data_IF_844103146535
#
_entry.id   IF_844103146535
#
_cell.length_a   1.000
_cell.length_b   1.000
_cell.length_c   1.000
_cell.angle_alpha   90.00
_cell.angle_beta   90.00
_cell.angle_gamma   90.00
#
_symmetry.space_group_name_H-M   'P 1'
#
loop_
_entity.id
_entity.type
_entity.pdbx_description
1 polymer ?
#
# COMPACT_ATOMS: atom_id res chain seq x y z
N UNK A 1 -39.30 20.61 -41.68
CA UNK A 1 -38.63 19.72 -40.70
C UNK A 1 -38.52 17.91 -40.91
N UNK A 2 -37.25 17.57 -41.93
CA UNK A 2 -38.16 15.63 -41.89
C UNK A 2 -38.10 15.54 -40.59
N UNK A 3 -39.10 14.98 -40.24
CA UNK A 3 -39.38 13.84 -39.15
C UNK A 3 -38.62 12.94 -39.05
N UNK A 4 -37.46 12.57 -38.83
CA UNK A 4 -36.73 11.27 -38.85
C UNK A 4 -38.04 10.12 -38.54
N UNK A 5 -38.14 9.06 -39.35
CA UNK A 5 -38.99 8.15 -38.68
C UNK A 5 -38.35 7.26 -38.08
N UNK A 6 -39.30 6.46 -37.35
CA UNK A 6 -37.92 5.33 -36.46
C UNK A 6 -37.88 4.36 -36.99
N UNK A 7 -38.55 3.88 -38.29
CA UNK A 7 -38.15 3.18 -39.43
C UNK A 7 -36.91 3.34 -40.11
N UNK A 8 -36.86 4.63 -40.42
CA UNK A 8 -35.55 5.27 -41.34
C UNK A 8 -34.77 4.88 -40.71
N UNK A 9 -34.52 5.27 -39.32
CA UNK A 9 -33.48 5.25 -38.13
C UNK A 9 -33.03 3.53 -38.20
N UNK A 10 -34.24 2.37 -37.65
CA UNK A 10 -34.09 1.15 -38.06
C UNK A 10 -33.38 0.76 -39.07
N UNK A 11 -33.53 0.83 -40.48
CA UNK A 11 -33.16 0.49 -41.96
C UNK A 11 -31.76 0.96 -42.00
N UNK A 12 -31.50 1.95 -41.62
CA UNK A 12 -29.71 2.80 -40.91
C UNK A 12 -29.38 1.70 -40.57
N UNK A 13 -29.48 1.52 -39.44
CA UNK A 13 -28.54 0.22 -38.34
C UNK A 13 -28.75 -0.94 -39.14
N UNK A 14 -29.72 -1.31 -39.59
CA UNK A 14 -29.70 -2.76 -40.81
C UNK A 14 -28.82 -2.92 -41.30
N UNK A 15 -28.39 -1.85 -42.28
CA UNK A 15 -27.74 -1.65 -43.52
C UNK A 15 -26.31 -1.56 -43.14
N UNK A 16 -25.82 -0.93 -42.03
CA UNK A 16 -24.72 -0.62 -41.24
C UNK A 16 -24.52 -1.24 -40.23
N UNK A 17 -25.01 -2.58 -40.06
CA UNK A 17 -24.74 -3.48 -39.14
C UNK A 17 -23.53 -4.00 -38.69
N UNK A 18 -22.77 -4.39 -39.86
CA UNK A 18 -21.49 -4.52 -40.28
C UNK A 18 -20.50 -3.50 -39.70
N UNK A 19 -20.53 -2.53 -39.90
CA UNK A 19 -19.80 -1.05 -39.51
C UNK A 19 -19.75 -0.93 -38.05
N UNK A 20 -21.00 -1.23 -37.86
CA UNK A 20 -21.19 -1.13 -36.21
C UNK A 20 -20.30 -2.05 -35.49
N UNK A 21 -20.81 -3.50 -35.76
CA UNK A 21 -19.97 -4.73 -35.16
C UNK A 21 -18.36 -4.74 -35.11
N UNK A 22 -18.11 -4.39 -36.14
CA UNK A 22 -16.36 -4.15 -36.57
C UNK A 22 -16.25 -2.52 -35.72
N UNK A 23 -16.28 -1.90 -35.77
CA UNK A 23 -16.45 -0.91 -34.34
C UNK A 23 -16.14 -1.45 -32.90
N UNK A 24 -17.63 -2.02 -32.52
CA UNK A 24 -17.78 -2.52 -31.22
C UNK A 24 -16.60 -3.41 -31.07
N UNK A 25 -16.18 -4.53 -32.15
CA UNK A 25 -15.26 -5.62 -32.00
C UNK A 25 -13.96 -4.97 -31.38
N UNK A 26 -13.65 -3.84 -32.69
CA UNK A 26 -12.00 -2.88 -32.33
C UNK A 26 -12.19 -2.54 -31.08
N UNK A 27 -13.16 -1.71 -30.35
CA UNK A 27 -13.22 -1.00 -29.18
C UNK A 27 -12.97 -2.13 -27.47
N UNK A 28 -13.89 -3.62 -28.42
CA UNK A 28 -13.58 -4.43 -27.14
C UNK A 28 -11.92 -5.16 -27.35
N UNK A 29 -11.50 -5.28 -28.66
CA UNK A 29 -9.99 -5.63 -28.44
C UNK A 29 -9.12 -4.61 -27.90
N UNK A 30 -9.69 -3.44 -28.14
CA UNK A 30 -8.68 -1.98 -27.45
C UNK A 30 -8.73 -2.40 -26.17
N UNK A 31 -10.08 -2.55 -25.61
CA UNK A 31 -10.04 -2.28 -23.96
C UNK A 31 -9.64 -3.87 -22.78
N UNK A 32 -9.59 -4.69 -24.35
CA UNK A 32 -9.09 -6.24 -23.79
C UNK A 32 -7.28 -6.05 -23.52
N UNK A 33 -6.73 -5.67 -24.29
CA UNK A 33 -5.49 -5.10 -24.66
C UNK A 33 -4.94 -4.25 -23.65
N UNK A 34 -6.00 -2.94 -23.16
CA UNK A 34 -5.39 -2.08 -22.12
C UNK A 34 -5.73 -3.14 -20.75
N UNK A 35 -6.56 -3.73 -20.61
CA UNK A 35 -6.91 -4.63 -19.44
C UNK A 35 -5.72 -5.54 -18.93
N UNK A 36 -5.19 -6.04 -19.90
CA UNK A 36 -4.37 -6.98 -19.78
C UNK A 36 -2.91 -6.52 -19.78
N UNK A 37 -2.57 -5.91 -20.47
CA UNK A 37 -0.98 -5.07 -20.99
C UNK A 37 -1.17 -3.99 -20.22
N UNK A 38 -2.06 -3.57 -19.33
CA UNK A 38 -1.55 -2.36 -18.78
C UNK A 38 -1.27 -2.59 -17.40
N UNK A 39 -2.27 -3.09 -16.33
CA UNK A 39 -2.66 -3.75 -14.97
C UNK A 39 -1.90 -4.89 -14.91
N UNK A 40 -0.52 -4.56 -14.54
CA UNK A 40 0.35 -5.31 -13.61
C UNK A 40 -0.07 -5.92 -12.27
N UNK A 41 0.19 -7.00 -12.09
CA UNK A 41 -0.56 -7.49 -10.82
C UNK A 41 0.81 -7.02 -9.81
N UNK A 42 0.28 -6.57 -8.71
CA UNK A 42 0.75 -6.20 -7.37
C UNK A 42 0.33 -6.55 -6.12
N UNK A 43 1.63 -6.88 -5.33
CA UNK A 43 0.89 -7.45 -4.09
C UNK A 43 1.75 -6.66 -3.35
N UNK A 44 0.32 -6.82 -1.87
CA UNK A 44 0.73 -5.93 -0.84
C UNK A 44 1.24 -6.71 0.47
N UNK A 45 2.56 -6.48 1.01
CA UNK A 45 2.36 -7.52 2.31
C UNK A 45 2.69 -6.37 3.33
N UNK A 46 2.10 -6.46 4.46
CA UNK A 46 1.81 -5.79 5.77
C UNK A 46 2.51 -6.39 6.95
N UNK A 47 3.53 -5.49 7.65
CA UNK A 47 4.55 -5.60 8.70
C UNK A 47 3.96 -4.77 9.47
N UNK A 48 3.53 -5.28 11.19
CA UNK A 48 3.37 -4.51 12.15
C UNK A 48 4.35 -4.77 13.13
N UNK A 49 4.69 -3.16 13.58
CA UNK A 49 5.60 -2.79 14.64
C UNK A 49 4.57 -2.34 16.21
N UNK A 50 4.99 -2.76 17.41
CA UNK A 50 4.35 -2.49 18.34
C UNK A 50 5.20 -1.36 19.12
N UNK A 51 4.75 -0.27 19.51
CA UNK A 51 5.81 0.77 20.52
C UNK A 51 5.12 0.84 21.60
N UNK A 52 6.12 -0.53 22.91
CA UNK A 52 5.06 -0.23 23.83
C UNK A 52 6.12 0.83 25.17
N UNK A 53 4.53 1.05 25.67
CA UNK A 53 5.22 1.95 26.39
C UNK A 53 6.47 2.06 27.22
N UNK A 54 7.11 3.36 27.46
CA UNK A 54 8.42 3.34 28.35
C UNK A 54 7.46 3.79 29.95
N UNK A 55 8.04 2.75 30.77
CA UNK A 55 7.62 3.05 31.82
C UNK A 55 8.15 3.81 32.99
N UNK A 56 8.25 4.72 32.07
CA UNK A 56 8.57 6.49 32.87
C UNK A 56 7.67 7.58 33.54
N UNK A 57 6.53 7.15 32.82
CA UNK A 57 5.25 7.99 33.88
C UNK A 57 4.41 6.93 33.80
N UNK A 58 4.98 6.68 35.38
CA UNK A 58 3.91 6.53 35.92
C UNK A 58 3.05 7.54 36.54
N UNK A 59 1.55 8.00 36.53
CA UNK A 59 0.86 8.92 37.13
C UNK A 59 0.26 7.71 37.87
N UNK A 60 0.01 7.79 38.86
CA UNK A 60 -0.23 6.52 39.75
C UNK A 60 -1.63 6.90 40.13
N UNK A 61 -2.23 7.61 39.37
CA UNK A 61 -4.15 7.22 39.41
C UNK A 61 -4.65 6.70 37.65
N UNK A 62 -4.41 5.73 37.83
CA UNK A 62 -4.96 4.78 36.29
C UNK A 62 -5.95 4.99 35.12
N UNK A 63 -5.75 6.45 35.39
CA UNK A 63 -6.50 7.77 34.63
C UNK A 63 -6.04 7.59 33.04
N UNK A 64 -6.41 6.93 31.60
CA UNK A 64 -5.52 7.47 30.99
C UNK A 64 -6.67 8.97 30.25
N UNK A 65 -5.75 10.56 29.69
CA UNK A 65 -6.19 11.45 29.59
C UNK A 65 -6.26 11.67 28.38
N UNK A 66 -6.94 12.62 27.99
CA UNK A 66 -7.07 12.40 26.57
C UNK A 66 -5.97 13.45 25.80
N UNK A 67 -5.39 13.83 26.44
CA UNK A 67 -3.48 14.42 26.37
C UNK A 67 -2.53 13.38 26.39
N UNK A 68 -2.72 11.89 27.04
CA UNK A 68 -1.80 10.77 26.58
C UNK A 68 -2.52 10.41 25.01
N UNK A 69 -3.49 10.31 24.91
CA UNK A 69 -4.10 9.82 23.64
C UNK A 69 -3.66 10.44 22.48
N UNK A 70 -3.19 11.88 22.54
CA UNK A 70 -3.11 12.51 21.75
C UNK A 70 -1.68 12.61 21.52
N UNK A 71 -0.27 12.65 22.87
CA UNK A 71 0.28 12.74 22.37
C UNK A 71 1.11 10.90 21.90
N UNK A 72 0.30 10.28 21.79
CA UNK A 72 0.77 8.58 21.40
C UNK A 72 0.31 8.62 19.70
N UNK A 73 -0.67 9.33 19.63
CA UNK A 73 -1.16 9.75 18.09
C UNK A 73 0.13 10.34 17.54
N UNK A 74 0.77 11.25 18.00
CA UNK A 74 1.63 12.25 17.56
C UNK A 74 3.45 11.21 17.46
N UNK A 75 2.93 10.68 18.15
CA UNK A 75 4.59 9.58 18.15
C UNK A 75 4.25 8.99 17.03
N UNK A 76 3.08 8.10 16.87
CA UNK A 76 2.91 7.56 15.64
C UNK A 76 3.29 8.09 14.23
N UNK A 77 2.35 9.11 14.26
CA UNK A 77 3.01 9.79 13.21
C UNK A 77 3.86 10.00 13.29
N UNK A 78 4.65 10.07 13.90
CA UNK A 78 6.58 10.85 13.64
C UNK A 78 7.21 9.35 13.45
N UNK A 79 6.41 8.40 13.67
CA UNK A 79 7.87 7.04 13.68
C UNK A 79 7.17 6.78 12.17
N UNK A 80 6.12 6.87 11.87
CA UNK A 80 5.72 6.64 10.46
C UNK A 80 5.86 7.35 9.28
N UNK A 81 6.38 8.90 9.64
CA UNK A 81 7.29 9.16 8.64
C UNK A 81 9.07 9.27 8.82
N UNK A 82 9.38 8.59 9.99
CA UNK A 82 10.81 8.20 10.02
C UNK A 82 10.95 6.85 9.76
N UNK A 83 10.43 6.21 9.53
CA UNK A 83 10.07 5.20 8.45
C UNK A 83 10.39 5.22 7.09
N UNK A 84 10.00 6.56 6.46
CA UNK A 84 10.00 6.94 5.24
C UNK A 84 11.00 7.36 4.70
N UNK A 85 12.01 7.75 5.65
CA UNK A 85 13.12 8.65 5.57
C UNK A 85 14.01 7.88 4.55
N UNK A 86 15.34 9.03 4.21
CA UNK A 86 15.90 8.14 3.04
C UNK A 86 16.78 6.79 3.33
N UNK A 87 17.58 7.55 4.88
CA UNK A 87 17.67 6.88 5.41
C UNK A 87 17.74 5.46 6.22
N UNK A 88 16.16 5.75 6.07
CA UNK A 88 15.95 3.99 6.56
C UNK A 88 15.49 3.08 4.84
N UNK A 89 15.43 4.03 4.00
CA UNK A 89 14.74 3.15 2.79
C UNK A 89 16.43 2.78 2.04
N UNK A 90 17.18 3.65 1.95
CA UNK A 90 18.38 3.19 1.51
C UNK A 90 19.29 2.05 2.00
N UNK A 91 18.94 1.79 3.54
CA UNK A 91 19.64 1.12 4.27
C UNK A 91 19.08 -0.40 4.20
N UNK A 92 17.11 -0.16 3.64
CA UNK A 92 16.68 -1.32 3.35
C UNK A 92 17.30 -2.08 1.94
N UNK A 93 17.14 -1.28 0.99
CA UNK A 93 17.76 -1.22 -0.10
C UNK A 93 19.29 -1.75 -0.42
N UNK A 94 20.48 -1.49 0.31
CA UNK A 94 21.57 -1.92 0.70
C UNK A 94 21.61 -3.15 1.26
N UNK A 95 20.65 -3.48 2.55
CA UNK A 95 20.35 -4.95 2.93
C UNK A 95 20.14 -6.07 2.07
N UNK A 96 18.73 -5.27 1.48
CA UNK A 96 18.48 -6.36 0.43
C UNK A 96 18.89 -6.83 -0.91
N UNK A 97 19.99 -5.71 -1.16
CA UNK A 97 20.78 -5.83 -2.40
C UNK A 97 19.86 -5.60 -3.65
N UNK A 98 18.72 -4.78 -3.42
CA UNK A 98 17.33 -4.57 -4.51
C UNK A 98 17.98 -3.04 -5.57
N UNK A 99 17.96 -3.61 -7.04
CA UNK A 99 17.77 -2.31 -7.83
C UNK A 99 16.51 -1.30 -7.69
N UNK A 100 16.14 -0.70 -6.84
CA UNK A 100 15.34 0.29 -6.41
C UNK A 100 16.07 1.73 -6.12
N UNK A 101 15.25 2.56 -6.48
CA UNK A 101 15.11 3.93 -6.00
C UNK A 101 15.01 4.23 -4.79
N UNK A 102 15.61 5.56 -4.10
CA UNK A 102 14.41 5.45 -2.40
C UNK A 102 13.22 6.19 -2.69
N UNK A 103 13.05 6.71 -4.03
CA UNK A 103 12.02 7.79 -4.28
C UNK A 103 11.02 6.20 -5.08
N UNK A 104 11.35 5.25 -5.62
CA UNK A 104 10.94 4.37 -5.83
C UNK A 104 10.22 3.28 -4.42
N UNK A 105 11.49 2.71 -3.92
CA UNK A 105 10.71 2.79 -2.69
C UNK A 105 9.97 3.13 -1.22
N UNK A 106 10.01 4.96 -1.28
CA UNK A 106 9.05 5.43 -1.04
C UNK A 106 7.43 5.65 -1.73
N UNK A 107 7.01 5.70 -2.75
CA UNK A 107 6.33 5.30 -3.55
C UNK A 107 5.40 4.07 -3.22
N UNK A 108 6.37 3.05 -2.93
CA UNK A 108 5.77 1.63 -3.03
C UNK A 108 5.60 1.66 -1.21
N UNK A 109 5.69 2.17 -0.15
CA UNK A 109 5.65 2.10 1.12
C UNK A 109 4.42 3.13 1.60
N UNK A 110 3.62 2.45 2.48
CA UNK A 110 2.93 2.65 3.60
C UNK A 110 3.15 2.81 4.47
N UNK A 111 2.91 3.45 5.51
CA UNK A 111 2.80 3.67 6.88
C UNK A 111 1.68 3.94 7.64
N UNK A 112 1.29 3.28 8.69
CA UNK A 112 -0.10 3.74 9.11
C UNK A 112 0.15 3.43 10.92
N UNK A 113 -0.41 4.28 11.40
CA UNK A 113 -1.59 4.02 12.52
C UNK A 113 -2.29 2.61 12.48
N UNK A 114 -2.60 1.83 12.93
CA UNK A 114 -3.61 0.84 13.60
C UNK A 114 -4.14 1.14 14.13
N UNK A 115 -5.39 1.68 13.81
CA UNK A 115 -7.08 2.25 14.41
C UNK A 115 -6.06 3.39 15.18
N UNK A 116 -6.73 3.85 16.55
CA UNK A 116 -6.23 4.12 17.86
C UNK A 116 -5.36 3.45 19.11
N UNK A 117 -4.55 2.68 18.27
CA UNK A 117 -3.47 1.71 19.01
C UNK A 117 -1.89 2.52 18.86
N UNK A 118 -0.95 1.57 19.52
CA UNK A 118 0.05 2.19 19.57
C UNK A 118 1.13 0.98 18.26
N UNK A 119 0.11 0.36 17.51
CA UNK A 119 0.20 -0.19 16.37
C UNK A 119 1.01 0.43 15.13
N UNK A 120 1.81 0.38 14.46
CA UNK A 120 2.11 1.11 13.06
C UNK A 120 2.78 -0.34 12.25
N UNK A 121 1.81 0.04 11.23
CA UNK A 121 1.55 -0.72 9.88
C UNK A 121 2.33 -0.70 9.13
N UNK A 122 3.25 -1.37 8.57
CA UNK A 122 4.12 -0.94 7.39
C UNK A 122 3.57 -1.87 6.01
N UNK A 123 3.30 -1.33 5.39
CA UNK A 123 2.85 -2.27 4.03
C UNK A 123 3.50 -1.47 2.83
N UNK A 124 3.96 -2.98 2.19
CA UNK A 124 4.57 -2.57 0.72
C UNK A 124 4.06 -2.94 -0.21
N UNK A 125 3.79 -2.38 -1.38
CA UNK A 125 3.50 -3.16 -2.60
C UNK A 125 4.25 -3.21 -4.00
N UNK A 126 4.66 -4.64 -4.09
CA UNK A 126 5.43 -4.85 -5.29
C UNK A 126 4.64 -5.74 -6.37
N UNK A 127 5.63 -6.13 -8.20
CA UNK A 127 5.61 -6.65 -8.58
C UNK A 127 5.39 -8.58 -8.15
N UNK A 128 6.16 -8.43 -7.32
CA UNK A 128 6.87 -9.92 -6.48
C UNK A 128 6.25 -9.63 -5.35
N UNK A 129 5.33 -10.84 -4.78
CA UNK A 129 4.82 -11.24 -3.05
C UNK A 129 5.98 -11.39 -2.41
N UNK A 130 7.02 -11.49 -3.09
CA UNK A 130 8.09 -12.26 -1.83
C UNK A 130 8.87 -11.49 -1.57
N UNK A 131 9.21 -10.34 -2.83
CA UNK A 131 9.66 -9.08 -2.43
C UNK A 131 9.20 -7.91 -1.92
N UNK A 132 7.93 -7.45 -1.91
CA UNK A 132 6.78 -7.01 -0.89
C UNK A 132 7.48 -7.03 0.96
N UNK A 133 7.32 -8.43 0.49
CA UNK A 133 7.16 -8.99 1.81
C UNK A 133 8.60 -9.06 2.57
N UNK A 134 9.69 -9.50 1.71
CA UNK A 134 11.24 -9.00 1.97
C UNK A 134 11.47 -7.45 2.60
N UNK A 135 11.10 -6.60 1.38
CA UNK A 135 10.99 -5.39 2.26
C UNK A 135 10.25 -4.68 3.49
N UNK A 136 8.91 -5.18 3.48
CA UNK A 136 8.09 -4.63 4.80
C UNK A 136 8.87 -5.36 5.87
N UNK A 137 9.64 -6.22 5.99
CA UNK A 137 9.93 -7.17 6.82
C UNK A 137 11.39 -6.18 7.92
N UNK A 138 12.21 -6.09 5.87
CA UNK A 138 13.42 -5.09 6.34
C UNK A 138 13.25 -3.96 6.56
N UNK A 139 11.97 -2.85 6.51
CA UNK A 139 11.86 -1.52 6.92
C UNK A 139 11.71 -1.25 8.53
N UNK A 140 10.71 -2.71 8.91
CA UNK A 140 10.55 -2.90 9.88
C UNK A 140 11.67 -3.11 11.13
N UNK A 141 12.80 -3.95 10.82
CA UNK A 141 14.00 -4.31 11.26
C UNK A 141 14.90 -3.12 11.24
N UNK A 142 15.28 -2.34 10.19
CA UNK A 142 15.76 -1.16 10.24
C UNK A 142 15.63 -0.34 10.99
N UNK A 143 14.06 0.24 11.30
CA UNK A 143 13.90 1.19 11.66
C UNK A 143 14.12 0.70 13.23
N UNK A 144 13.81 -0.87 13.77
CA UNK A 144 14.03 -0.97 14.94
C UNK A 144 15.79 -0.27 15.50
N UNK A 145 16.20 -1.19 14.94
CA UNK A 145 17.97 -1.17 15.06
C UNK A 145 18.20 0.58 15.12
N UNK A 146 18.27 1.26 13.80
CA UNK A 146 18.65 1.98 13.73
C UNK A 146 17.98 3.66 13.75
N UNK A 147 16.89 4.00 14.22
CA UNK A 147 16.13 4.68 14.53
C UNK A 147 15.60 4.00 15.77
N UNK A 148 14.88 3.57 16.70
CA UNK A 148 14.30 3.48 17.60
C UNK A 148 15.17 3.42 18.65
N UNK A 149 16.17 2.12 18.49
CA UNK A 149 17.36 1.98 19.40
C UNK A 149 18.71 2.89 19.43
N UNK A 150 18.92 2.97 18.01
CA UNK A 150 20.44 4.17 17.82
C UNK A 150 20.11 5.79 18.19
N UNK A 151 18.84 6.13 18.05
CA UNK A 151 18.96 7.24 18.01
C UNK A 151 17.86 7.75 19.36
N UNK A 152 16.96 6.71 19.82
CA UNK A 152 15.98 7.53 20.89
C UNK A 152 16.20 6.33 21.60
N UNK A 153 17.16 5.40 21.90
CA UNK A 153 17.54 4.79 23.16
C UNK A 153 16.23 3.54 23.82
N UNK A 154 15.20 3.58 22.59
CA UNK A 154 13.85 2.81 22.73
C UNK A 154 14.21 1.39 22.37
N UNK A 155 14.11 0.77 23.63
CA UNK A 155 14.20 -1.01 23.68
C UNK A 155 12.81 -1.72 23.90
N UNK A 156 11.93 -0.63 23.62
CA UNK A 156 10.35 -1.06 23.77
C UNK A 156 9.74 -1.00 22.49
N UNK A 157 10.57 -1.46 21.25
CA UNK A 157 9.62 -1.69 20.11
C UNK A 157 10.25 -3.21 19.65
N UNK A 158 8.62 -3.68 19.15
CA UNK A 158 9.12 -4.77 19.00
C UNK A 158 8.06 -5.50 17.80
N UNK A 159 8.52 -6.37 16.64
CA UNK A 159 7.46 -6.51 15.96
C UNK A 159 6.79 -7.44 16.02
N UNK A 160 5.79 -7.14 15.78
CA UNK A 160 4.00 -8.15 16.34
C UNK A 160 4.02 -9.13 15.38
N UNK A 161 3.43 -8.42 14.35
CA UNK A 161 3.48 -9.68 13.12
C UNK A 161 4.25 -9.28 12.18
N UNK A 162 4.73 -10.42 11.55
CA UNK A 162 5.53 -10.12 10.19
C UNK A 162 4.92 -10.45 8.98
N UNK A 163 5.36 -9.79 8.14
CA UNK A 163 4.75 -9.79 6.97
C UNK A 163 5.09 -10.90 6.07
N UNK A 164 3.86 -11.27 5.41
CA UNK A 164 3.73 -12.75 4.34
C UNK A 164 3.78 -12.15 3.41
N UNK A 165 3.99 -13.36 1.95
CA UNK A 165 4.30 -13.32 0.99
C UNK A 165 2.39 -13.61 0.37
N UNK A 166 1.98 -12.57 0.08
CA UNK A 166 0.56 -13.05 -0.41
C UNK A 166 0.12 -13.16 -2.12
N UNK A 167 -0.58 -14.46 -1.87
CA UNK A 167 -0.88 -15.46 -3.37
C UNK A 167 -1.43 -14.94 -4.13
N UNK A 168 -2.45 -13.75 -4.20
CA UNK A 168 -3.06 -12.87 -5.03
C UNK A 168 -2.45 -11.47 -5.05
N UNK A 169 -2.66 -10.88 -5.91
CA UNK A 169 -2.56 -9.00 -6.16
C UNK A 169 -3.78 -8.86 -5.73
N UNK A 170 -2.60 -7.64 -4.87
CA UNK A 170 -4.26 -6.71 -4.41
C UNK A 170 -4.80 -6.00 -5.07
N UNK A 171 -3.98 -5.48 -6.59
CA UNK A 171 -4.92 -4.35 -7.48
C UNK A 171 -5.97 -5.26 -8.31
N UNK A 172 -5.98 -6.35 -8.52
CA UNK A 172 -6.63 -7.13 -9.28
C UNK A 172 -7.63 -8.19 -8.55
N UNK A 173 -8.66 -7.70 -8.64
CA UNK A 173 -9.87 -8.70 -7.92
C UNK A 173 -10.55 -9.55 -8.80
N UNK A 174 -10.48 -10.57 -9.91
CA UNK A 174 -10.81 -11.74 -10.63
C UNK A 174 -12.25 -12.15 -10.10
N UNK A 175 -12.52 -11.53 -8.69
CA UNK A 175 -13.67 -12.65 -8.12
C UNK A 175 -15.39 -11.53 -7.88
N UNK A 176 -15.27 -10.38 -8.61
CA UNK A 176 -16.05 -9.62 -8.34
C UNK A 176 -16.71 -8.69 -9.74
N UNK A 177 -16.24 -8.99 -10.74
CA UNK A 177 -16.92 -9.00 -12.09
C UNK A 177 -17.75 -9.79 -12.34
#
# INVERSE_FOLDING_TARGET
MDELDLKDLFNIFWTKKFEIILIIAIAVVIGFIYSYVLLKPEYKSTTSILLAKSNTAQSDDGTITSSEITLNQKLVSTYSDLIKTEKVLSQVINNLQINKTVEQLQSNIQVSAKDDTEIIEISVTDADSEMARRIANEAAQVFITQIAQEYYNMDNVYVVDEARAESAPYNINHTKD
#
